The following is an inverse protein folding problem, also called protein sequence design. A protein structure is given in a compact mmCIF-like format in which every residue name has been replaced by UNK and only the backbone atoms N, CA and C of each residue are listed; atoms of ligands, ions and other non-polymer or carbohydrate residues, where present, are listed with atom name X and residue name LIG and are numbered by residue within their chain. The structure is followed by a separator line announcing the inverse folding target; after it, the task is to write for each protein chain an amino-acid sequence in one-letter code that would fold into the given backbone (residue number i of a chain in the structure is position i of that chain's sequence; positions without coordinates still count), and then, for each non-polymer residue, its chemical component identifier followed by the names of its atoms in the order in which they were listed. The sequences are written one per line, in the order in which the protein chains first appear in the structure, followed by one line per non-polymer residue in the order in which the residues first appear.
data_IF_875350992129
#
_entry.id   IF_875350992129
#
_cell.length_a   1.000
_cell.length_b   1.000
_cell.length_c   1.000
_cell.angle_alpha   90.00
_cell.angle_beta   90.00
_cell.angle_gamma   90.00
#
_symmetry.space_group_name_H-M   'P 1'
#
loop_
_entity.id
_entity.type
_entity.pdbx_description
1 polymer ?
2 polymer ?
3 non-polymer ?
4 water ?
#
# COMPACT_ATOMS: atom_id res chain seq x y z
N UNK A 10 -3.95 19.19 -11.14
CA UNK A 10 -3.36 17.81 -10.99
C UNK A 10 -3.02 17.59 -9.51
N UNK A 11 -2.93 16.32 -9.13
CA UNK A 11 -2.57 15.94 -7.76
C UNK A 11 -1.05 16.10 -7.59
N UNK A 12 -0.62 17.00 -6.72
CA UNK A 12 0.81 17.30 -6.53
C UNK A 12 1.52 16.33 -5.62
N UNK A 13 2.84 16.30 -5.75
CA UNK A 13 3.70 15.48 -4.91
C UNK A 13 3.48 15.80 -3.43
N UNK A 14 3.47 17.09 -3.12
CA UNK A 14 3.43 17.54 -1.74
C UNK A 14 2.10 17.14 -1.13
N UNK A 15 1.02 17.27 -1.73
CA UNK A 15 -0.24 16.79 -1.19
C UNK A 15 -0.34 15.24 -1.03
N UNK A 16 0.30 14.56 -1.95
CA UNK A 16 0.36 13.10 -1.86
C UNK A 16 1.21 12.72 -0.66
N UNK A 17 2.30 13.45 -0.42
CA UNK A 17 3.19 13.16 0.72
C UNK A 17 2.41 13.43 2.04
N UNK A 18 1.71 14.55 2.12
CA UNK A 18 0.85 14.85 3.24
C UNK A 18 -0.18 13.74 3.54
N UNK A 19 -0.87 13.31 2.52
CA UNK A 19 -1.83 12.25 2.65
C UNK A 19 -1.10 10.98 3.11
N UNK A 20 0.05 10.69 2.51
CA UNK A 20 0.79 9.50 2.88
C UNK A 20 1.15 9.50 4.39
N UNK A 21 1.70 10.62 4.85
CA UNK A 21 1.98 10.82 6.27
C UNK A 21 0.80 10.55 7.24
N UNK A 22 -0.38 11.04 6.89
CA UNK A 22 -1.58 10.77 7.63
C UNK A 22 -2.01 9.32 7.54
N UNK A 23 -1.93 8.73 6.35
CA UNK A 23 -2.12 7.25 6.23
C UNK A 23 -1.18 6.47 7.19
N UNK A 24 0.10 6.80 7.17
CA UNK A 24 1.08 6.16 8.03
C UNK A 24 0.78 6.38 9.50
N UNK A 25 0.35 7.60 9.84
CA UNK A 25 -0.02 7.96 11.23
C UNK A 25 -1.10 7.08 11.71
N UNK A 26 -2.20 7.03 10.97
CA UNK A 26 -3.34 6.21 11.29
C UNK A 26 -2.97 4.71 11.37
N UNK A 27 -2.11 4.26 10.48
CA UNK A 27 -1.65 2.84 10.46
C UNK A 27 -0.86 2.49 11.72
N UNK A 28 0.13 3.32 12.05
CA UNK A 28 0.90 3.17 13.28
C UNK A 28 0.01 3.12 14.50
N UNK A 29 -1.06 3.91 14.52
CA UNK A 29 -2.01 3.86 15.61
C UNK A 29 -2.72 2.47 15.70
N UNK A 30 -3.14 1.95 14.56
CA UNK A 30 -3.66 0.58 14.48
C UNK A 30 -2.63 -0.45 14.86
N UNK A 31 -1.39 -0.33 14.39
CA UNK A 31 -0.39 -1.33 14.76
C UNK A 31 -0.26 -1.44 16.30
N UNK A 32 -0.27 -0.30 16.98
CA UNK A 32 -0.15 -0.22 18.44
C UNK A 32 -1.43 -0.60 19.16
N UNK A 33 -2.57 -0.18 18.64
CA UNK A 33 -3.81 -0.28 19.42
C UNK A 33 -4.69 -1.49 19.11
N UNK A 34 -4.53 -2.10 17.92
CA UNK A 34 -5.36 -3.27 17.64
C UNK A 34 -4.98 -4.39 18.61
N UNK A 35 -5.98 -5.13 19.09
CA UNK A 35 -5.75 -6.21 20.03
C UNK A 35 -4.89 -7.31 19.41
N UNK A 36 -4.15 -8.07 20.24
CA UNK A 36 -3.31 -9.13 19.67
C UNK A 36 -4.14 -10.22 19.00
N UNK A 37 -3.50 -10.96 18.09
CA UNK A 37 -4.21 -11.96 17.32
C UNK A 37 -4.57 -13.14 18.21
N UNK A 38 -5.58 -13.90 17.81
CA UNK A 38 -6.02 -15.08 18.56
C UNK A 38 -4.84 -16.04 18.88
N UNK A 39 -3.93 -16.24 17.92
CA UNK A 39 -2.75 -17.10 18.11
C UNK A 39 -1.48 -16.47 17.47
N UNK A 40 -0.31 -16.88 17.94
CA UNK A 40 0.98 -16.45 17.35
C UNK A 40 1.28 -17.12 16.00
N UNK A 41 0.43 -18.06 15.63
CA UNK A 41 0.38 -18.59 14.31
C UNK A 41 -0.16 -17.60 13.28
N UNK A 42 -0.82 -16.53 13.70
CA UNK A 42 -1.29 -15.49 12.82
C UNK A 42 -0.08 -14.81 12.24
N UNK A 43 -0.14 -14.43 10.98
CA UNK A 43 0.83 -13.52 10.42
C UNK A 43 0.72 -12.11 11.12
N UNK A 44 1.84 -11.46 11.32
CA UNK A 44 1.90 -10.16 11.98
C UNK A 44 1.61 -8.93 11.13
N UNK A 45 0.73 -8.09 11.63
CA UNK A 45 0.50 -6.76 11.10
C UNK A 45 1.82 -6.07 10.72
N UNK A 46 1.76 -5.21 9.73
CA UNK A 46 2.92 -4.47 9.31
C UNK A 46 2.58 -3.30 8.37
N UNK A 47 3.34 -2.21 8.46
CA UNK A 47 3.36 -1.14 7.47
C UNK A 47 4.59 -1.34 6.62
N UNK A 48 4.39 -1.46 5.31
CA UNK A 48 5.47 -1.75 4.38
C UNK A 48 5.84 -0.51 3.55
N UNK A 49 5.38 0.65 3.99
CA UNK A 49 5.60 1.97 3.35
C UNK A 49 4.50 2.25 2.31
N UNK A 50 3.79 1.21 1.86
CA UNK A 50 2.73 1.35 0.88
C UNK A 50 1.38 1.17 1.51
N UNK A 51 1.14 0.03 2.20
CA UNK A 51 -0.17 -0.24 2.78
C UNK A 51 0.00 -0.69 4.21
N UNK A 52 -1.06 -0.50 4.98
CA UNK A 52 -1.19 -1.00 6.32
C UNK A 52 -1.83 -2.44 6.32
N UNK A 53 -1.06 -3.44 6.74
CA UNK A 53 -1.52 -4.84 6.75
C UNK A 53 -1.96 -5.23 8.18
N UNK A 54 -3.19 -5.78 8.33
CA UNK A 54 -3.59 -6.38 9.62
C UNK A 54 -2.90 -7.72 9.86
N UNK A 55 -3.08 -8.28 11.06
CA UNK A 55 -2.63 -9.63 11.29
C UNK A 55 -3.36 -10.53 10.28
N UNK A 56 -2.78 -11.67 9.98
CA UNK A 56 -3.43 -12.59 9.02
C UNK A 56 -3.64 -13.96 9.64
N UNK A 57 -4.78 -14.56 9.34
CA UNK A 57 -5.00 -15.97 9.66
C UNK A 57 -4.08 -16.82 8.84
N UNK A 58 -3.48 -17.86 9.47
CA UNK A 58 -2.67 -18.79 8.74
C UNK A 58 -3.41 -19.46 7.57
N UNK A 59 -2.73 -19.57 6.44
CA UNK A 59 -3.26 -20.23 5.21
C UNK A 59 -4.40 -19.43 4.58
N UNK A 60 -4.33 -18.12 4.67
CA UNK A 60 -5.34 -17.30 4.03
C UNK A 60 -4.75 -16.09 3.32
N UNK A 61 -5.56 -15.55 2.42
CA UNK A 61 -5.31 -14.28 1.77
C UNK A 61 -5.78 -13.14 2.66
N UNK A 62 -4.98 -12.10 2.69
CA UNK A 62 -5.32 -10.91 3.46
C UNK A 62 -5.51 -9.80 2.47
N UNK A 63 -6.59 -9.10 2.60
CA UNK A 63 -6.84 -7.99 1.75
C UNK A 63 -7.03 -6.66 2.48
N UNK A 64 -6.57 -5.60 1.86
CA UNK A 64 -6.78 -4.24 2.31
C UNK A 64 -7.17 -3.33 1.13
N UNK A 65 -7.97 -2.31 1.41
CA UNK A 65 -8.29 -1.31 0.40
C UNK A 65 -7.08 -0.65 -0.21
N UNK A 66 -7.16 -0.26 -1.50
CA UNK A 66 -6.16 0.60 -2.12
C UNK A 66 -5.91 1.79 -1.19
N UNK A 67 -4.65 2.06 -0.90
CA UNK A 67 -4.33 3.16 0.02
C UNK A 67 -4.93 4.43 -0.47
N UNK A 68 -5.67 5.11 0.41
CA UNK A 68 -6.43 6.28 0.04
C UNK A 68 -5.57 7.48 -0.31
N UNK A 69 -4.27 7.43 -0.08
CA UNK A 69 -3.41 8.59 -0.44
C UNK A 69 -2.98 8.61 -1.90
N UNK A 70 -3.30 7.54 -2.65
CA UNK A 70 -2.92 7.46 -4.09
C UNK A 70 -3.56 8.62 -4.84
N UNK A 71 -2.79 9.25 -5.76
CA UNK A 71 -3.37 10.32 -6.58
C UNK A 71 -4.66 9.94 -7.30
N UNK A 72 -4.77 8.65 -7.65
CA UNK A 72 -5.92 8.14 -8.42
C UNK A 72 -6.86 7.31 -7.57
N UNK A 73 -6.77 7.42 -6.25
CA UNK A 73 -7.59 6.57 -5.37
C UNK A 73 -9.10 6.61 -5.75
N UNK A 74 -9.57 7.75 -6.25
CA UNK A 74 -10.99 7.88 -6.64
C UNK A 74 -11.41 7.01 -7.83
N UNK A 75 -10.42 6.61 -8.64
CA UNK A 75 -10.59 5.67 -9.76
C UNK A 75 -10.58 4.18 -9.36
N UNK A 76 -10.08 3.88 -8.15
CA UNK A 76 -10.02 2.50 -7.65
C UNK A 76 -10.74 2.38 -6.28
N UNK A 77 -11.99 2.90 -6.19
CA UNK A 77 -12.67 2.97 -4.88
C UNK A 77 -12.96 1.60 -4.21
N UNK A 78 -13.06 0.53 -4.98
CA UNK A 78 -13.32 -0.80 -4.40
C UNK A 78 -12.18 -1.75 -4.69
N UNK A 79 -11.01 -1.23 -5.02
CA UNK A 79 -9.86 -2.09 -5.27
C UNK A 79 -9.27 -2.52 -3.94
N UNK A 80 -8.56 -3.65 -3.99
CA UNK A 80 -7.88 -4.19 -2.83
C UNK A 80 -6.53 -4.66 -3.23
N UNK A 81 -5.60 -4.63 -2.28
CA UNK A 81 -4.26 -5.21 -2.43
C UNK A 81 -4.22 -6.46 -1.52
N UNK A 82 -3.37 -7.42 -1.91
CA UNK A 82 -3.33 -8.72 -1.30
C UNK A 82 -1.93 -9.19 -0.92
N UNK A 83 -1.92 -9.90 0.21
CA UNK A 83 -0.84 -10.73 0.69
C UNK A 83 -1.40 -12.13 0.92
N UNK A 84 -0.50 -13.08 1.07
CA UNK A 84 -0.89 -14.41 1.50
C UNK A 84 -0.19 -14.73 2.81
N UNK A 85 -0.98 -15.07 3.83
CA UNK A 85 -0.45 -15.55 5.11
C UNK A 85 -0.33 -17.07 5.09
N UNK A 86 0.90 -17.58 5.13
CA UNK A 86 1.16 -19.00 5.06
C UNK A 86 0.72 -19.72 6.35
N UNK A 87 0.65 -21.05 6.27
CA UNK A 87 0.13 -21.84 7.37
C UNK A 87 1.10 -21.80 8.57
N UNK A 88 2.35 -21.38 8.34
CA UNK A 88 3.38 -21.24 9.39
C UNK A 88 3.43 -19.84 9.99
N UNK A 89 2.50 -18.98 9.60
CA UNK A 89 2.40 -17.64 10.14
C UNK A 89 3.48 -16.69 9.65
N UNK A 90 4.07 -17.01 8.52
CA UNK A 90 4.98 -16.09 7.85
C UNK A 90 4.20 -15.58 6.57
N UNK A 91 4.35 -14.29 6.23
CA UNK A 91 3.83 -13.82 4.98
C UNK A 91 4.58 -14.52 3.84
N UNK A 92 3.83 -14.94 2.84
CA UNK A 92 4.40 -15.54 1.64
C UNK A 92 5.47 -14.62 1.06
N UNK A 93 6.65 -15.16 0.76
CA UNK A 93 7.79 -14.42 0.22
C UNK A 93 8.06 -14.66 -1.29
N UNK A 94 8.65 -13.67 -1.94
CA UNK A 94 9.07 -13.83 -3.31
C UNK A 94 10.38 -14.58 -3.42
N UNK A 95 10.47 -15.52 -4.36
CA UNK A 95 11.69 -16.33 -4.50
C UNK A 95 12.96 -15.50 -4.50
N UNK A 96 14.02 -16.11 -3.99
CA UNK A 96 15.28 -15.44 -3.75
C UNK A 96 15.12 -14.60 -2.48
N UNK A 97 14.38 -13.52 -2.62
CA UNK A 97 14.29 -12.50 -1.59
C UNK A 97 13.74 -12.85 -0.26
N UNK A 98 13.87 -11.88 0.61
CA UNK A 98 13.18 -11.83 1.85
C UNK A 98 11.85 -11.09 1.68
N UNK A 99 11.60 -10.52 0.52
CA UNK A 99 10.44 -9.66 0.34
C UNK A 99 9.10 -10.37 0.27
N UNK A 100 8.02 -9.78 0.78
CA UNK A 100 6.71 -10.47 0.77
C UNK A 100 6.05 -10.40 -0.59
N UNK A 101 5.41 -11.49 -0.97
CA UNK A 101 4.53 -11.46 -2.09
C UNK A 101 3.39 -10.48 -1.86
N UNK A 102 3.08 -9.68 -2.89
CA UNK A 102 1.84 -8.87 -2.87
C UNK A 102 1.26 -8.79 -4.27
N UNK A 103 -0.04 -8.63 -4.35
CA UNK A 103 -0.72 -8.31 -5.58
C UNK A 103 -1.34 -6.92 -5.38
N UNK A 104 -0.81 -5.97 -6.12
CA UNK A 104 -1.27 -4.59 -6.08
C UNK A 104 -2.03 -4.19 -7.36
N UNK A 105 -2.39 -5.17 -8.21
CA UNK A 105 -2.79 -4.85 -9.57
C UNK A 105 -4.07 -4.07 -9.56
N UNK A 106 -4.95 -4.33 -8.60
CA UNK A 106 -6.24 -3.60 -8.60
C UNK A 106 -6.09 -2.09 -8.25
N UNK A 107 -4.90 -1.69 -7.80
CA UNK A 107 -4.66 -0.30 -7.34
C UNK A 107 -3.76 0.51 -8.28
N UNK A 108 -3.41 -0.10 -9.42
CA UNK A 108 -2.69 0.59 -10.46
C UNK A 108 -3.55 1.68 -11.07
N UNK A 109 -2.90 2.69 -11.62
CA UNK A 109 -3.64 3.79 -12.25
C UNK A 109 -4.39 3.37 -13.53
N UNK B 4 -4.61 18.73 -30.26
CA UNK B 4 -3.11 18.60 -30.07
C UNK B 4 -2.59 18.72 -28.62
N UNK B 5 -1.26 18.65 -28.41
CA UNK B 5 -0.68 18.75 -27.04
C UNK B 5 -0.07 20.11 -26.82
N UNK B 6 -0.38 20.69 -25.67
CA UNK B 6 0.11 22.00 -25.31
C UNK B 6 1.08 22.00 -24.13
N UNK B 7 1.80 23.10 -24.05
CA UNK B 7 2.80 23.37 -23.07
C UNK B 7 2.25 23.12 -21.60
N UNK B 8 1.00 23.51 -21.34
CA UNK B 8 0.32 23.23 -20.08
C UNK B 8 0.10 21.73 -19.79
N UNK B 9 -0.11 20.95 -20.84
CA UNK B 9 -0.24 19.52 -20.75
C UNK B 9 1.05 18.88 -20.28
N UNK B 10 2.17 19.36 -20.80
CA UNK B 10 3.47 18.80 -20.48
C UNK B 10 3.90 19.16 -19.05
N UNK B 11 3.61 20.39 -18.64
CA UNK B 11 3.91 20.87 -17.28
C UNK B 11 3.03 20.16 -16.22
N UNK B 12 1.75 20.00 -16.50
CA UNK B 12 0.89 19.13 -15.71
C UNK B 12 1.34 17.66 -15.60
N UNK B 13 1.68 17.09 -16.76
CA UNK B 13 2.22 15.75 -16.81
C UNK B 13 3.45 15.64 -15.89
N UNK B 14 4.37 16.60 -15.98
CA UNK B 14 5.58 16.56 -15.16
C UNK B 14 5.26 16.60 -13.65
N UNK B 15 4.33 17.44 -13.24
CA UNK B 15 3.97 17.56 -11.82
C UNK B 15 3.30 16.26 -11.30
N UNK B 16 2.31 15.76 -12.05
CA UNK B 16 1.65 14.50 -11.80
C UNK B 16 2.70 13.42 -11.65
N UNK B 17 3.72 13.46 -12.50
CA UNK B 17 4.78 12.45 -12.43
C UNK B 17 5.59 12.45 -11.16
N UNK B 18 5.87 13.63 -10.61
CA UNK B 18 6.50 13.76 -9.31
C UNK B 18 5.74 12.89 -8.24
N UNK B 19 4.44 13.06 -8.14
CA UNK B 19 3.65 12.23 -7.19
C UNK B 19 3.70 10.72 -7.53
N UNK B 20 3.59 10.41 -8.81
CA UNK B 20 3.57 9.04 -9.24
C UNK B 20 4.89 8.34 -8.98
N UNK B 21 6.00 9.04 -9.11
CA UNK B 21 7.33 8.46 -8.80
C UNK B 21 7.49 8.18 -7.29
N UNK B 22 6.83 9.01 -6.50
CA UNK B 22 6.86 8.85 -5.08
C UNK B 22 6.12 7.56 -4.76
N UNK B 23 4.93 7.41 -5.29
CA UNK B 23 4.21 6.17 -5.14
C UNK B 23 5.11 4.98 -5.56
N UNK B 24 5.84 5.09 -6.67
CA UNK B 24 6.65 3.97 -7.14
C UNK B 24 7.81 3.70 -6.17
N UNK B 25 8.32 4.74 -5.51
CA UNK B 25 9.39 4.61 -4.50
C UNK B 25 8.82 3.90 -3.25
N UNK B 26 7.60 4.18 -2.90
CA UNK B 26 6.92 3.52 -1.85
C UNK B 26 6.77 2.01 -2.10
N UNK B 27 6.38 1.68 -3.31
CA UNK B 27 6.08 0.33 -3.66
C UNK B 27 7.35 -0.49 -3.75
N UNK B 28 8.32 0.02 -4.48
CA UNK B 28 9.45 -0.74 -4.90
C UNK B 28 10.49 -0.34 -4.00
N UNK B 29 10.37 -0.96 -2.85
CA UNK B 29 10.89 -0.52 -1.63
C UNK B 29 9.73 0.02 -0.85
X LIG C 1 -11.01 -13.22 -4.66
X LIG C 1 -11.48 -11.92 -5.02
X LIG C 1 -13.00 -11.94 -5.11
X LIG C 1 -13.56 -12.12 -3.81
X LIG C 1 -13.53 -10.64 -5.71
X LIG C 1 -14.92 -10.77 -6.00
X LIG C 1 -15.71 -10.74 -4.81
X LIG C 1 -17.17 -10.54 -5.17
X LIG C 1 -17.59 -11.57 -6.07
X LIG C 1 -17.38 -9.18 -5.83
X LIG C 1 -18.79 -8.92 -5.96
X LIG C 1 -16.73 -8.07 -5.02
X LIG C 1 -16.75 -6.85 -5.77
X LIG C 1 -15.29 -8.42 -4.66
X LIG C 1 -14.66 -7.35 -3.78
X LIG C 1 -13.24 -7.52 -3.76
X LIG C 1 -15.27 -9.67 -3.98
X LIG C 1 -12.78 -10.29 -7.00
X LIG C 1 -13.26 -8.95 -7.56
X LIG C 1 -12.61 -8.71 -8.81
X LIG C 1 -11.38 -10.22 -6.73
X LIG C 1 -10.86 -11.49 -6.34
X LIG C 1 -9.11 -11.37 -6.15
X LIG C 1 -8.50 -12.83 -5.38
X LIG C 1 -7.22 -12.51 -4.61
X LIG C 1 -6.03 -13.27 -5.17
X LIG C 1 -5.70 -12.78 -6.58
X LIG C 1 -4.22 -13.01 -6.89
X LIG C 1 -3.87 -14.49 -6.82
X LIG C 1 -3.80 -15.11 -8.21
X LIG C 1 -2.84 -16.29 -8.24
X LIG C 1 -3.39 -17.41 -9.12
X LIG C 1 -2.77 -17.37 -10.50
#
# INVERSE_FOLDING_TARGET
GSHMRPQGATVSLWETVQKWREYRRQCQRSLTEDPPPATDLFCNRTFDEYACWPDGEPGSFVNVSCPWYLPWASSVPQGHVYRFCTAEGLWLQKDNSSLPWRDLSECEESKRGERSSPEEQLLFLY
HAEGTFTSDVSSYLEGQAAKEFIAWLVKGRG
10M O10 C22 C21 O9 C14 O3 C15 C20 O8 C19 O7 C18 O6 C16 C17 O5 O4 C12 C13 O2 O1 C11 S C10 C9 C8 C7 C6 C5 C4 C3 C2 C1
#
